data_IF_670651593250
#
_entry.id   IF_670651593250
#
_cell.length_a   1.000
_cell.length_b   1.000
_cell.length_c   1.000
_cell.angle_alpha   90.00
_cell.angle_beta   90.00
_cell.angle_gamma   90.00
#
_symmetry.space_group_name_H-M   'P 1'
#
loop_
_entity.id
_entity.type
_entity.pdbx_description
1 polymer ?
#
# COMPACT_ATOMS: atom_id res chain seq x y z
N UNK A 1 16.78 6.26 -4.66
CA UNK A 1 15.96 4.95 -4.26
C UNK A 1 14.85 4.12 -4.69
N UNK A 2 15.19 3.11 -5.41
CA UNK A 2 14.50 2.28 -6.84
C UNK A 2 13.41 1.80 -6.17
N UNK A 3 12.61 1.77 -6.84
CA UNK A 3 11.39 0.86 -6.91
C UNK A 3 11.19 -0.31 -7.80
N UNK A 4 9.99 -1.54 -7.19
CA UNK A 4 9.34 -2.47 -9.07
C UNK A 4 8.41 -1.42 -10.09
N UNK A 5 9.33 -1.28 -10.88
CA UNK A 5 8.77 -0.91 -12.45
C UNK A 5 8.49 -1.89 -13.56
N UNK A 6 8.10 -2.85 -13.27
CA UNK A 6 7.80 -4.37 -14.04
C UNK A 6 6.48 -4.31 -14.19
N UNK A 7 5.98 -5.87 -14.96
CA UNK A 7 4.84 -6.31 -15.12
C UNK A 7 4.28 -6.44 -13.52
N UNK A 8 3.12 -5.45 -13.09
CA UNK A 8 2.00 -5.65 -12.53
C UNK A 8 1.25 -6.71 -11.78
N UNK A 9 0.58 -6.89 -13.11
CA UNK A 9 -0.16 -8.16 -13.30
C UNK A 9 0.04 -9.52 -12.74
N UNK A 10 1.55 -9.48 -13.23
CA UNK A 10 2.38 -10.87 -13.29
C UNK A 10 2.58 -10.95 -11.98
N UNK A 11 2.98 -10.38 -11.35
CA UNK A 11 2.82 -10.30 -9.53
C UNK A 11 1.25 -10.67 -9.06
N UNK A 12 0.57 -10.31 -9.25
CA UNK A 12 -0.61 -10.41 -9.17
C UNK A 12 -1.38 -11.50 -9.55
N UNK A 13 -0.99 -12.02 -10.57
CA UNK A 13 -0.86 -13.57 -10.90
C UNK A 13 -0.20 -14.53 -10.40
N UNK A 14 0.62 -14.10 -9.61
CA UNK A 14 1.73 -15.30 -8.68
C UNK A 14 1.16 -15.83 -7.40
N UNK A 15 0.74 -14.36 -6.88
CA UNK A 15 -0.17 -14.58 -5.82
C UNK A 15 -1.66 -14.76 -5.51
N UNK A 16 -2.28 -15.04 -7.12
CA UNK A 16 -3.54 -15.12 -7.10
C UNK A 16 -4.32 -14.65 -6.56
N UNK A 17 -4.18 -12.98 -6.41
CA UNK A 17 -5.14 -12.02 -6.23
C UNK A 17 -4.50 -10.45 -6.28
N UNK A 18 -5.44 -9.58 -6.18
CA UNK A 18 -5.16 -8.22 -7.03
C UNK A 18 -4.55 -7.98 -5.98
N UNK A 19 -3.51 -7.31 -6.26
CA UNK A 19 -2.19 -6.61 -5.09
C UNK A 19 -2.66 -5.33 -5.28
N UNK A 20 -3.37 -4.60 -6.31
CA UNK A 20 -2.66 -2.95 -6.36
C UNK A 20 -4.00 -2.49 -6.52
N UNK A 21 -5.26 -3.00 -6.95
CA UNK A 21 -6.78 -2.24 -6.99
C UNK A 21 -6.76 -1.18 -8.19
N UNK A 22 -6.12 -1.96 -9.03
CA UNK A 22 -6.06 -0.87 -10.08
C UNK A 22 -7.24 -0.28 -10.92
N UNK A 23 -7.28 0.96 -11.45
CA UNK A 23 -8.73 1.00 -11.58
C UNK A 23 -9.50 0.06 -13.24
N UNK A 24 -8.34 -0.83 -13.75
CA UNK A 24 -9.23 -1.67 -14.81
C UNK A 24 -9.07 -3.10 -13.90
N UNK A 25 -8.95 -3.38 -12.66
CA UNK A 25 -9.39 -4.60 -11.54
C UNK A 25 -10.68 -3.95 -11.70
N UNK A 26 -11.10 -2.52 -10.74
CA UNK A 26 -11.90 -2.30 -10.46
C UNK A 26 -13.44 -2.66 -11.50
N UNK A 27 -12.80 -2.50 -13.09
CA UNK A 27 -13.68 -2.32 -13.85
C UNK A 27 -14.13 -3.52 -14.20
N UNK A 28 -13.84 -4.89 -14.07
CA UNK A 28 -13.80 -6.20 -14.38
C UNK A 28 -12.79 -6.46 -15.43
N UNK A 29 -11.71 -5.83 -15.75
CA UNK A 29 -11.25 -6.47 -17.21
C UNK A 29 -9.81 -6.69 -16.85
N UNK A 30 -9.70 -7.31 -15.52
CA UNK A 30 -8.12 -7.42 -15.09
C UNK A 30 -7.59 -8.80 -15.44
N UNK A 31 -6.57 -8.31 -15.98
CA UNK A 31 -5.36 -9.84 -16.64
C UNK A 31 -5.81 -11.20 -15.96
N UNK A 32 -5.67 -11.40 -14.75
CA UNK A 32 -6.50 -12.05 -13.87
C UNK A 32 -7.68 -12.80 -14.12
N UNK A 33 -8.51 -12.39 -14.52
CA UNK A 33 -9.82 -13.15 -14.86
C UNK A 33 -9.96 -13.89 -15.79
N UNK A 34 -8.70 -13.17 -17.01
CA UNK A 34 -8.47 -14.37 -18.52
C UNK A 34 -7.23 -15.36 -18.03
N UNK A 35 -6.29 -14.98 -17.04
CA UNK A 35 -5.51 -15.68 -16.69
C UNK A 35 -5.35 -15.72 -15.60
N UNK A 36 -5.90 -16.70 -14.83
CA UNK A 36 -6.24 -16.90 -13.29
C UNK A 36 -4.72 -18.07 -12.50
N UNK A 37 -3.76 -18.36 -13.20
CA UNK A 37 -2.63 -19.24 -12.96
C UNK A 37 -1.47 -18.31 -13.00
N UNK A 38 0.10 -18.70 -12.24
CA UNK A 38 0.86 -18.20 -11.85
C UNK A 38 1.61 -17.54 -13.48
N UNK A 39 2.33 -17.12 -13.73
CA UNK A 39 3.16 -16.24 -14.51
C UNK A 39 4.20 -17.46 -14.94
N UNK A 40 4.63 -17.78 -16.00
CA UNK A 40 5.55 -18.80 -16.84
C UNK A 40 5.36 -19.60 -17.39
N UNK A 41 5.56 -20.41 -18.17
CA UNK A 41 5.26 -21.57 -19.03
C UNK A 41 4.40 -22.92 -18.47
N UNK A 42 5.61 -23.29 -17.22
CA UNK A 42 4.67 -24.26 -16.74
C UNK A 42 3.43 -23.23 -15.35
N UNK A 43 3.22 -22.54 -15.68
CA UNK A 43 1.83 -21.75 -14.97
C UNK A 43 0.64 -22.62 -15.03
N UNK A 44 0.43 -22.84 -16.19
CA UNK A 44 -0.82 -24.35 -16.20
C UNK A 44 -0.56 -25.46 -15.49
N UNK A 45 0.81 -25.81 -15.36
CA UNK A 45 0.90 -27.12 -15.20
C UNK A 45 0.57 -27.90 -13.70
N UNK A 46 0.65 -28.67 -13.23
CA UNK A 46 -0.08 -29.69 -12.02
C UNK A 46 0.30 -28.89 -10.94
N UNK A 47 -0.67 -28.11 -10.44
CA UNK A 47 0.28 -27.39 -8.73
C UNK A 47 0.74 -28.39 -7.83
N UNK A 48 2.00 -28.01 -7.84
CA UNK A 48 2.85 -28.42 -6.58
C UNK A 48 2.39 -28.10 -4.89
N UNK A 49 2.60 -29.04 -4.13
CA UNK A 49 2.16 -29.04 -2.73
C UNK A 49 3.23 -28.02 -2.13
N UNK A 50 2.81 -26.37 -1.86
CA UNK A 50 3.97 -25.66 -1.37
C UNK A 50 4.39 -26.17 0.19
N UNK A 51 5.29 -26.07 -0.34
CA UNK A 51 5.66 -26.22 1.84
C UNK A 51 5.53 -25.30 2.75
N UNK A 52 5.59 -25.56 4.21
CA UNK A 52 5.26 -23.91 4.72
C UNK A 52 6.32 -22.76 4.77
N UNK A 53 7.39 -22.74 4.61
CA UNK A 53 8.10 -21.60 4.05
C UNK A 53 7.88 -21.31 3.07
N UNK A 54 7.35 -21.77 2.08
CA UNK A 54 6.47 -21.63 0.65
C UNK A 54 5.51 -20.55 0.90
N UNK A 55 4.34 -20.98 1.77
CA UNK A 55 3.47 -20.30 2.68
C UNK A 55 3.83 -19.27 3.14
N UNK A 56 4.90 -18.83 3.70
CA UNK A 56 5.24 -18.09 4.66
C UNK A 56 6.13 -17.16 4.08
N UNK A 57 6.78 -16.95 3.39
CA UNK A 57 7.46 -16.56 2.05
C UNK A 57 6.26 -15.61 1.17
N UNK A 58 5.08 -16.29 0.38
CA UNK A 58 3.97 -15.72 -0.32
C UNK A 58 3.29 -14.89 0.50
N UNK A 59 3.24 -14.92 1.37
CA UNK A 59 2.46 -13.77 2.65
C UNK A 59 3.24 -12.81 2.64
N UNK A 60 4.44 -12.67 2.71
CA UNK A 60 5.37 -11.46 3.03
C UNK A 60 5.32 -10.85 1.58
N UNK A 61 5.62 -11.74 0.71
CA UNK A 61 5.83 -11.28 -0.43
C UNK A 61 4.14 -10.13 -0.59
N UNK A 62 3.13 -10.81 -0.75
CA UNK A 62 2.07 -10.40 -1.12
C UNK A 62 1.85 -9.25 -0.69
N UNK A 63 2.45 -8.98 0.97
CA UNK A 63 2.58 -7.26 1.59
C UNK A 63 3.85 -6.57 1.37
N UNK A 64 4.80 -7.28 1.21
CA UNK A 64 5.61 -6.15 0.70
C UNK A 64 5.39 -5.75 -0.97
N UNK A 65 4.36 -6.33 -1.94
CA UNK A 65 4.22 -5.75 -3.16
C UNK A 65 2.80 -4.88 -2.83
N UNK A 66 1.89 -5.10 -1.81
CA UNK A 66 1.15 -4.35 -2.01
C UNK A 66 1.37 -2.94 -1.40
N UNK A 67 2.37 -2.60 -0.60
CA UNK A 67 2.62 -1.72 0.04
C UNK A 67 4.21 -1.19 -0.72
N UNK A 68 4.59 -2.18 -2.31
CA UNK A 68 5.38 -1.67 -2.89
C UNK A 68 7.07 -1.11 -2.14
N UNK A 69 7.27 -2.18 -1.71
CA UNK A 69 8.76 -1.63 -0.66
C UNK A 69 9.52 -2.82 -1.21
N UNK A 70 10.92 -2.39 -1.35
CA UNK A 70 11.92 -3.65 -1.17
C UNK A 70 12.06 -4.47 -0.18
N UNK A 71 13.18 -5.32 -0.42
CA UNK A 71 13.36 -6.38 0.98
C UNK A 71 13.83 -5.79 1.78
N UNK A 72 14.61 -5.21 1.88
CA UNK A 72 15.59 -4.50 2.94
C UNK A 72 14.57 -3.32 3.56
N UNK A 73 14.12 -2.36 2.69
CA UNK A 73 13.06 -1.45 3.50
C UNK A 73 12.03 -2.14 4.08
N UNK A 74 11.16 -3.58 3.79
CA UNK A 74 10.33 -4.36 3.91
C UNK A 74 10.89 -5.02 5.68
N UNK A 75 12.31 -5.66 6.10
CA UNK A 75 13.11 -6.41 6.52
C UNK A 75 13.23 -5.23 7.69
N UNK A 76 13.75 -4.01 7.57
CA UNK A 76 14.34 -2.62 8.36
C UNK A 76 12.73 -2.39 9.10
N UNK A 77 11.87 -2.27 8.36
CA UNK A 77 10.29 -1.92 9.46
C UNK A 77 9.50 -2.90 9.65
N UNK A 78 10.40 -4.52 9.91
CA UNK A 78 9.76 -5.42 10.38
C UNK A 78 10.48 -5.34 12.05
N UNK A 79 11.99 -5.46 11.52
CA UNK A 79 12.72 -5.24 12.56
C UNK A 79 12.45 -3.77 13.59
N UNK A 80 11.92 -2.88 13.21
CA UNK A 80 11.36 -2.04 14.10
C UNK A 80 10.07 -2.25 14.54
N UNK A 81 8.57 -2.99 14.25
CA UNK A 81 7.31 -3.36 14.48
C UNK A 81 7.82 -4.91 15.44
N UNK A 82 8.85 -5.64 15.24
CA UNK A 82 9.49 -6.15 16.60
C UNK A 82 10.32 -6.06 17.94
N UNK A 83 10.59 -4.28 17.69
CA UNK A 83 10.81 -3.60 19.03
C UNK A 83 9.94 -3.10 19.79
N UNK A 84 8.99 -2.89 18.72
CA UNK A 84 7.59 -2.38 19.78
C UNK A 84 6.82 -3.48 20.45
N UNK A 85 6.67 -2.41 21.73
CA UNK A 85 5.98 -3.22 22.43
C UNK A 85 4.31 -3.48 21.89
N UNK A 86 3.80 -4.99 22.07
CA UNK A 86 2.62 -5.18 21.52
C UNK A 86 2.31 -6.37 20.57
N UNK A 87 1.88 -6.84 19.91
CA UNK A 87 1.23 -7.86 18.70
C UNK A 87 2.50 -7.17 17.37
N UNK A 88 3.71 -8.28 16.81
CA UNK A 88 4.21 -7.90 16.01
C UNK A 88 4.09 -7.55 14.76
N UNK A 89 2.67 -8.30 14.53
CA UNK A 89 2.41 -8.43 13.27
C UNK A 89 1.12 -7.29 13.06
N UNK A 90 0.52 -6.67 14.34
CA UNK A 90 -0.07 -5.49 13.65
C UNK A 90 0.98 -4.34 14.29
N UNK A 91 1.88 -4.43 14.68
CA UNK A 91 2.83 -3.05 14.50
C UNK A 91 3.39 -2.73 13.10
N UNK A 92 3.58 -3.64 12.53
CA UNK A 92 4.39 -4.04 11.04
C UNK A 92 2.91 -3.21 9.99
N UNK A 93 1.84 -3.84 10.39
CA UNK A 93 0.81 -2.93 9.33
C UNK A 93 0.41 -2.05 9.82
N UNK A 94 0.11 -1.20 10.93
CA UNK A 94 0.33 0.18 11.65
C UNK A 94 1.76 1.13 11.02
N UNK A 95 3.17 0.83 11.22
CA UNK A 95 3.65 1.08 10.35
C UNK A 95 3.71 1.54 8.85
N UNK A 96 3.31 0.40 8.29
CA UNK A 96 3.02 0.30 6.95
C UNK A 96 1.98 1.42 6.83
N UNK A 97 0.96 1.53 7.18
CA UNK A 97 -0.47 2.16 6.68
C UNK A 97 0.09 3.60 7.42
N UNK A 98 1.33 3.89 8.66
CA UNK A 98 1.50 5.10 8.46
C UNK A 98 2.77 5.89 7.44
N UNK A 99 2.85 5.53 6.32
CA UNK A 99 3.38 5.91 5.88
C UNK A 99 3.47 7.23 4.73
N UNK A 100 3.90 8.12 3.79
CA UNK A 100 3.06 9.08 3.72
C UNK A 100 2.77 8.92 2.36
N UNK A 101 3.36 7.84 1.57
CA UNK A 101 2.75 7.41 0.35
C UNK A 101 1.83 6.13 0.39
N UNK A 102 1.40 5.79 1.08
CA UNK A 102 0.11 5.04 1.98
C UNK A 102 -1.04 5.80 2.14
N UNK A 103 -0.86 6.86 3.38
CA UNK A 103 -1.80 7.48 3.26
C UNK A 103 -2.12 8.74 2.21
N UNK A 104 -1.33 9.14 1.38
CA UNK A 104 -1.62 10.27 0.20
C UNK A 104 -2.49 9.07 -0.79
N UNK A 105 -2.68 7.75 -0.82
CA UNK A 105 -3.24 7.01 -1.34
C UNK A 105 -4.36 6.24 -0.82
N UNK A 106 -4.79 6.42 0.73
CA UNK A 106 -6.25 6.22 1.35
C UNK A 106 -6.78 7.38 1.51
N UNK A 107 -6.55 8.38 1.31
CA UNK A 107 -6.87 9.69 1.11
C UNK A 107 -7.78 9.87 -0.34
N UNK A 108 -7.28 8.88 -1.12
CA UNK A 108 -7.61 9.13 -2.76
C UNK A 108 -6.92 10.31 -3.27
N UNK A 109 -6.17 11.16 -2.82
CA UNK A 109 -5.69 12.34 -3.72
C UNK A 109 -4.62 11.39 -5.24
N UNK A 110 -4.27 10.17 -4.87
CA UNK A 110 -3.61 9.22 -6.01
C UNK A 110 -4.56 7.89 -6.26
N UNK A 111 -4.74 7.27 -7.26
CA UNK A 111 -5.78 6.23 -7.45
C UNK A 111 -4.70 5.15 -7.57
N UNK A 112 -3.30 5.16 -7.30
CA UNK A 112 -2.48 4.02 -7.22
C UNK A 112 -1.81 4.05 -5.56
N UNK A 113 -0.99 3.32 -5.10
CA UNK A 113 0.42 3.86 -4.22
C UNK A 113 1.14 4.08 -4.93
N UNK A 114 1.78 3.70 -6.30
CA UNK A 114 2.80 4.19 -7.40
C UNK A 114 2.11 5.58 -7.85
N UNK A 115 1.32 6.16 -8.33
CA UNK A 115 0.84 7.41 -7.80
C UNK A 115 1.26 8.06 -7.05
N UNK A 116 0.51 7.78 -5.52
CA UNK A 116 0.84 8.16 -4.55
C UNK A 116 2.58 9.00 -4.47
N UNK A 117 3.15 7.78 -4.49
CA UNK A 117 4.50 8.13 -4.70
C UNK A 117 4.92 8.77 -5.15
N UNK A 118 4.77 8.86 -6.53
CA UNK A 118 5.40 10.00 -7.55
C UNK A 118 4.47 11.57 -7.01
N UNK A 119 4.17 11.94 -6.86
CA UNK A 119 3.41 12.66 -6.40
C UNK A 119 4.02 13.26 -5.05
N UNK A 120 4.49 12.42 -3.76
CA UNK A 120 5.34 12.49 -3.03
C UNK A 120 6.24 13.08 -3.17
N UNK A 121 7.27 12.01 -4.22
CA UNK A 121 8.40 12.67 -4.64
C UNK A 121 8.60 13.44 -5.60
N UNK A 122 7.71 13.95 -6.09
CA UNK A 122 7.56 15.50 -7.27
C UNK A 122 7.28 16.08 -6.34
N UNK A 123 7.16 16.49 -4.53
CA UNK A 123 7.34 17.31 -3.95
C UNK A 123 5.69 18.16 -4.28
N UNK A 124 4.43 17.43 -4.76
CA UNK A 124 2.82 17.87 -5.04
C UNK A 124 2.27 17.98 -3.52
N UNK A 125 3.05 17.31 -2.51
CA UNK A 125 2.40 16.90 -1.05
C UNK A 125 2.89 17.94 0.03
N UNK A 126 1.85 18.37 0.81
CA UNK A 126 2.52 18.96 1.96
C UNK A 126 2.07 18.39 3.09
N UNK A 127 2.71 18.23 4.56
CA UNK A 127 2.75 18.05 5.62
C UNK A 127 2.84 19.10 6.37
N UNK A 128 1.18 19.23 7.01
CA UNK A 128 1.22 20.54 8.27
C UNK A 128 1.92 22.03 7.57
N UNK A 129 1.32 22.16 6.44
CA UNK A 129 1.83 23.02 5.13
C UNK A 129 3.67 22.92 5.29
N UNK A 130 4.28 22.40 5.39
CA UNK A 130 5.70 21.76 4.94
C UNK A 130 5.86 21.01 3.66
N UNK A 131 6.77 20.98 2.67
CA UNK A 131 7.13 20.19 1.63
C UNK A 131 7.63 19.04 2.11
N UNK A 132 7.02 17.74 1.88
CA UNK A 132 7.63 16.73 2.37
C UNK A 132 7.45 15.10 1.16
N UNK A 133 8.61 15.35 0.32
CA UNK A 133 9.27 14.84 -0.85
C UNK A 133 10.06 13.33 -0.36
N UNK A 134 9.81 12.45 0.45
CA UNK A 134 9.79 11.51 1.36
C UNK A 134 8.83 10.30 1.11
N UNK A 135 8.83 9.48 -0.02
CA UNK A 135 7.65 8.47 0.70
C UNK A 135 7.39 7.78 1.80
N UNK A 136 8.68 7.39 2.51
CA UNK A 136 8.84 6.58 4.07
C UNK A 136 8.33 7.45 4.62
N UNK A 137 8.41 8.70 5.12
CA UNK A 137 7.90 9.70 5.95
C UNK A 137 6.72 8.92 6.62
N UNK A 138 7.39 9.01 8.45
CA UNK A 138 5.89 8.77 9.10
C UNK A 138 4.81 9.53 9.31
N UNK A 139 3.94 9.92 9.15
CA UNK A 139 2.72 10.28 9.48
C UNK A 139 2.37 10.09 10.78
N UNK A 140 2.25 11.24 11.79
CA UNK A 140 1.72 10.90 13.32
C UNK A 140 0.40 11.50 13.29
N UNK A 141 -0.29 10.70 13.99
CA UNK A 141 -2.12 11.69 14.37
C UNK A 141 -1.99 12.62 14.50
N UNK A 142 -2.63 13.63 14.03
CA UNK A 142 -3.04 15.26 14.15
C UNK A 142 -2.64 15.65 12.92
N UNK A 143 -1.45 14.70 12.15
CA UNK A 143 -0.70 15.57 11.04
C UNK A 143 -1.80 15.74 9.67
N UNK A 144 -1.73 16.94 8.89
CA UNK A 144 -2.77 17.30 7.89
C UNK A 144 -2.22 17.36 6.79
N UNK A 145 -1.85 16.94 5.93
CA UNK A 145 -1.73 16.07 4.50
C UNK A 145 -2.44 17.20 3.63
N UNK A 146 -1.60 17.77 2.54
CA UNK A 146 -2.50 18.85 1.69
C UNK A 146 -1.28 18.75 0.39
N UNK A 147 -2.31 18.99 -1.14
CA UNK A 147 -2.13 18.96 -1.83
C UNK A 147 -1.76 20.59 -2.12
N UNK A 148 -0.41 20.70 -2.77
CA UNK A 148 0.30 22.05 -3.18
C UNK A 148 -0.60 22.69 -3.89
N UNK A 149 -0.57 23.99 -3.62
CA UNK A 149 -1.69 25.08 -4.87
C UNK A 149 -1.50 24.85 -6.12
N UNK A 150 -0.32 25.01 -6.72
CA UNK A 150 0.28 24.52 -8.15
C UNK A 150 -0.01 23.28 -8.75
N UNK A 151 -0.53 22.07 -7.78
CA UNK A 151 -0.66 21.21 -8.58
C UNK A 151 -2.08 20.55 -7.91
N UNK A 152 -2.91 21.51 -7.48
CA UNK A 152 -4.35 21.57 -7.14
C UNK A 152 -4.99 21.41 -8.28
N UNK A 153 -4.85 21.48 -9.86
CA UNK A 153 -5.46 21.94 -10.85
C UNK A 153 -5.23 20.87 -11.83
N UNK A 154 -4.39 19.08 -10.88
CA UNK A 154 -4.27 17.90 -11.76
C UNK A 154 -4.96 17.18 -12.29
N UNK A 155 -5.59 16.60 -13.27
CA UNK A 155 -6.97 15.69 -13.46
C UNK A 155 -6.54 14.42 -13.04
N UNK A 156 -5.40 13.98 -12.77
CA UNK A 156 -5.37 13.50 -12.14
C UNK A 156 -6.05 12.79 -10.87
N UNK A 157 -5.61 14.09 -9.90
CA UNK A 157 -6.26 14.73 -8.76
C UNK A 157 -7.35 14.00 -8.76
N UNK A 158 -8.14 14.88 -9.24
CA UNK A 158 -9.39 15.60 -9.32
C UNK A 158 -10.08 13.94 -9.24
N UNK A 159 -9.78 13.41 -10.89
CA UNK A 159 -10.13 11.91 -11.19
C UNK A 159 -9.97 10.79 -10.18
N UNK A 160 -9.16 10.91 -8.92
CA UNK A 160 -8.70 10.12 -7.96
C UNK A 160 -10.20 10.39 -7.45
N UNK A 161 -10.27 11.36 -6.51
CA UNK A 161 -10.94 12.05 -5.15
C UNK A 161 -12.44 11.95 -5.63
N UNK A 162 -12.54 11.86 -7.15
CA UNK A 162 -14.03 11.66 -7.50
C UNK A 162 -14.69 10.49 -6.98
N UNK A 163 -13.53 9.49 -7.23
CA UNK A 163 -13.90 7.87 -6.76
C UNK A 163 -13.90 7.26 -5.51
N UNK A 164 -13.69 8.92 -4.77
CA UNK A 164 -13.54 8.10 -3.20
C UNK A 164 -14.99 8.35 -2.48
N UNK A 165 -15.12 7.55 -1.33
CA UNK A 165 -16.26 7.73 -0.76
C UNK A 165 -15.53 8.15 0.70
N UNK A 166 -16.77 9.28 0.81
CA UNK A 166 -16.57 10.13 2.51
C UNK A 166 -16.36 9.10 3.23
N UNK A 167 -15.68 9.52 4.43
CA UNK A 167 -15.25 8.74 5.77
C UNK A 167 -14.89 7.15 5.63
N UNK A 168 -14.50 6.67 4.28
CA UNK A 168 -14.18 5.18 3.76
C UNK A 168 -13.20 4.69 5.12
N UNK A 169 -12.52 5.31 5.41
CA UNK A 169 -11.26 4.82 6.83
C UNK A 169 -11.48 5.81 7.95
N UNK A 170 -12.13 4.69 9.61
CA UNK A 170 -12.41 5.65 10.90
C UNK A 170 -10.95 5.99 11.19
N UNK A 171 -9.74 6.08 10.27
CA UNK A 171 -8.64 7.03 10.98
C UNK A 171 -8.09 8.48 10.23
N UNK A 172 -9.07 8.11 9.07
CA UNK A 172 -8.54 9.50 8.19
C UNK A 172 -9.56 10.01 7.87
N UNK A 173 -9.69 12.02 7.81
CA UNK A 173 -10.81 12.56 7.23
C UNK A 173 -10.18 13.39 6.03
N UNK A 174 -11.23 13.23 5.21
CA UNK A 174 -10.92 13.76 3.83
C UNK A 174 -11.52 15.06 3.51
N UNK A 175 -10.73 16.55 3.07
CA UNK A 175 -12.17 17.39 2.87
C UNK A 175 -11.54 17.58 1.41
N UNK A 176 -12.37 17.11 0.32
CA UNK A 176 -12.67 16.70 -0.46
C UNK A 176 -12.60 18.48 -1.88
N UNK A 177 -12.76 19.86 -1.14
CA UNK A 177 -13.01 20.63 -1.44
C UNK A 177 -11.55 21.74 -1.17
N UNK A 178 -10.50 21.33 -0.16
CA UNK A 178 -9.63 22.09 -0.12
C UNK A 178 -8.32 21.18 -0.61
N UNK A 179 -8.36 19.77 -1.14
CA UNK A 179 -8.09 18.72 -1.90
C UNK A 179 -6.38 18.39 -0.38
N UNK A 180 -7.03 18.35 0.61
CA UNK A 180 -6.55 17.67 2.12
C UNK A 180 -7.28 16.73 2.89
N UNK A 181 -6.67 16.49 3.78
CA UNK A 181 -7.23 15.25 4.80
C UNK A 181 -6.02 15.09 6.20
N UNK A 182 -6.71 15.09 7.10
CA UNK A 182 -5.89 14.55 8.38
C UNK A 182 -5.70 13.08 8.84
N UNK A 183 -5.13 12.66 8.98
CA UNK A 183 -4.66 11.33 10.08
C UNK A 183 -4.84 11.57 11.15
N UNK A 184 -5.87 10.94 11.67
CA UNK A 184 -6.97 11.28 13.13
C UNK A 184 -5.99 10.60 13.66
N UNK A 185 -5.91 9.14 13.72
CA UNK A 185 -5.04 8.03 14.45
C UNK A 185 -4.54 6.66 13.70
N UNK A 186 -3.97 6.64 14.99
CA UNK A 186 -2.97 4.84 14.26
C UNK A 186 -4.03 3.62 14.29
N UNK A 187 -4.65 3.23 12.82
CA UNK A 187 -5.44 2.20 13.07
C UNK A 187 -5.28 1.28 13.69
N UNK A 188 -6.35 0.35 14.25
CA UNK A 188 -6.01 -0.98 14.79
C UNK A 188 -5.82 -2.10 13.14
N UNK A 189 -5.69 -3.25 13.58
CA UNK A 189 -5.25 -4.39 12.56
C UNK A 189 -7.03 -4.63 12.17
N UNK A 190 -7.69 -4.45 12.83
CA UNK A 190 -9.18 -4.65 12.70
C UNK A 190 -9.69 -3.82 11.00
N UNK A 191 -9.49 -2.99 11.85
CA UNK A 191 -9.94 -1.49 10.60
C UNK A 191 -9.26 -1.61 9.23
N UNK A 192 -7.75 -2.56 9.17
CA UNK A 192 -7.13 -2.22 7.98
C UNK A 192 -7.27 -3.49 6.82
N UNK A 193 -8.22 -2.88 5.73
CA UNK A 193 -8.47 -4.06 4.33
C UNK A 193 -7.30 -4.77 4.60
N UNK A 194 -6.28 -5.38 4.85
CA UNK A 194 -5.38 -6.16 4.18
C UNK A 194 -5.63 -7.89 4.05
N UNK A 195 -5.67 -8.29 3.00
CA UNK A 195 -6.05 -9.30 2.51
C UNK A 195 -4.70 -10.05 2.55
N UNK A 196 -4.44 -10.58 3.81
CA UNK A 196 -3.02 -11.13 3.85
C UNK A 196 -2.94 -11.55 5.41
N UNK A 197 -1.74 -12.48 5.45
CA UNK A 197 -1.66 -13.04 6.59
C UNK A 197 -0.46 -12.26 7.53
N UNK A 198 -0.32 -11.59 8.50
CA UNK A 198 0.97 -11.22 8.83
C UNK A 198 1.47 -11.85 10.08
N UNK A 199 1.06 -13.47 10.89
CA UNK A 199 1.43 -14.03 11.73
C UNK A 199 2.25 -14.91 10.71
N UNK A 200 2.07 -15.27 9.67
CA UNK A 200 3.26 -16.04 8.90
C UNK A 200 4.41 -15.68 8.48
N UNK A 201 3.98 -13.91 8.40
CA UNK A 201 5.45 -13.28 8.37
C UNK A 201 6.36 -13.11 8.98
N UNK A 202 5.44 -12.81 10.79
CA UNK A 202 6.20 -13.16 11.46
C UNK A 202 7.27 -14.43 11.74
N UNK A 203 6.54 -15.73 11.46
CA UNK A 203 7.39 -16.92 11.76
C UNK A 203 8.17 -17.15 10.46
N UNK A 204 8.43 -16.43 9.23
CA UNK A 204 8.97 -16.19 8.68
C UNK A 204 10.49 -15.82 8.82
N UNK A 205 10.31 -14.43 9.59
CA UNK A 205 11.65 -13.64 10.31
C UNK A 205 11.84 -14.22 11.56
N UNK A 206 11.56 -14.97 12.33
CA UNK A 206 11.62 -15.83 13.45
C UNK A 206 12.48 -16.85 13.27
N UNK A 207 12.78 -17.60 12.12
CA UNK A 207 13.31 -18.53 11.22
C UNK A 207 15.17 -18.08 11.23
#
# INVERSE_FOLDING_TARGET
MGRYTGPKYKLSRREKQDLFGSPKSLMGKSPMEKKNYPPGEHGQSRRQKVSEYGIQLREKQKIKRIYGLFEKQFRNLFEKANRQKGITGDNLVKLLERRLDNVVYRLGLAPTRVAARQLVGHRHVLVNGKHVNIPSYVVNPGDEIRIRDKSKKMDAIHNSIKRVRDNQFSWLTIDKASLSGTFVQVPERSEVPLNANEQLVVELYSK
#
